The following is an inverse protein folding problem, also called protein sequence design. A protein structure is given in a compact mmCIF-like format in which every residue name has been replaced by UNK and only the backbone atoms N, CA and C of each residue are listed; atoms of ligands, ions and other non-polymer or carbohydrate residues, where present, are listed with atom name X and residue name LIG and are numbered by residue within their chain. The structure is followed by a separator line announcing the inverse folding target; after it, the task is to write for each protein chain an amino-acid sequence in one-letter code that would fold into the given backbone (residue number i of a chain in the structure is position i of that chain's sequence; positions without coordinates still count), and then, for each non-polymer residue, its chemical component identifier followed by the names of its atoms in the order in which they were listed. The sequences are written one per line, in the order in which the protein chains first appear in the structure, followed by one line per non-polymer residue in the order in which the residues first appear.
data_IF_254566864319
#
_entry.id   IF_254566864319
#
_cell.length_a   1.000
_cell.length_b   1.000
_cell.length_c   1.000
_cell.angle_alpha   90.00
_cell.angle_beta   90.00
_cell.angle_gamma   90.00
#
_symmetry.space_group_name_H-M   'P 1'
#
loop_
_entity.id
_entity.type
_entity.pdbx_description
1 polymer ?
#
# COMPACT_ATOMS: atom_id res chain seq x y z
N UNK A 1 0.89 -2.15 5.70
CA UNK A 1 1.90 -3.29 6.57
C UNK A 1 3.19 -3.62 6.93
N UNK A 2 3.92 -2.95 5.46
CA UNK A 2 5.60 -2.87 5.60
C UNK A 2 5.97 -1.86 7.14
N UNK A 3 5.39 -1.06 7.30
CA UNK A 3 5.95 0.21 8.31
C UNK A 3 6.03 -0.13 10.22
N UNK A 4 4.51 -1.04 10.01
CA UNK A 4 3.86 -1.68 10.95
C UNK A 4 4.91 -3.29 11.65
N UNK A 5 5.07 -3.52 10.56
CA UNK A 5 6.02 -5.10 10.50
C UNK A 5 7.54 -5.00 11.25
N UNK A 6 7.76 -3.72 10.85
CA UNK A 6 8.98 -3.02 11.12
C UNK A 6 9.06 -2.39 12.59
N UNK A 7 8.15 -1.79 12.64
CA UNK A 7 8.09 -1.02 14.14
C UNK A 7 7.99 -2.07 15.24
N UNK A 8 6.83 -3.18 14.90
CA UNK A 8 7.17 -4.48 15.51
C UNK A 8 7.82 -5.17 16.42
N UNK A 9 9.27 -5.19 15.13
CA UNK A 9 10.17 -5.75 15.56
C UNK A 9 11.59 -5.25 16.17
N UNK A 10 11.44 -3.47 16.27
CA UNK A 10 12.68 -2.64 16.40
C UNK A 10 11.81 -2.56 18.21
N UNK A 11 10.28 -2.16 18.45
CA UNK A 11 9.72 -2.32 19.88
C UNK A 11 9.34 -3.45 20.17
N UNK A 12 9.67 -4.35 19.90
CA UNK A 12 9.29 -6.03 20.30
C UNK A 12 8.31 -6.14 21.88
N UNK A 13 9.77 -5.45 22.73
CA UNK A 13 9.12 -5.63 24.25
C UNK A 13 7.85 -4.58 24.26
N UNK A 14 7.21 -3.60 23.79
CA UNK A 14 6.53 -2.81 23.54
C UNK A 14 5.15 -3.35 23.35
N UNK A 15 5.44 -4.38 21.70
CA UNK A 15 4.23 -4.51 21.19
C UNK A 15 4.04 -5.81 21.70
N UNK A 16 2.46 -5.82 21.85
CA UNK A 16 1.99 -7.56 22.31
C UNK A 16 1.49 -8.34 21.12
N UNK A 17 0.75 -7.47 20.57
CA UNK A 17 0.28 -7.98 19.10
C UNK A 17 0.09 -6.99 18.21
N UNK A 18 0.15 -7.73 17.01
CA UNK A 18 -0.38 -6.84 15.43
C UNK A 18 -1.41 -7.50 14.67
N UNK A 19 -2.36 -6.22 14.41
CA UNK A 19 -3.12 -6.93 13.43
C UNK A 19 -3.15 -6.43 12.21
N UNK A 20 -3.27 -7.72 11.13
CA UNK A 20 -3.09 -6.80 9.79
C UNK A 20 -4.70 -7.08 9.28
N UNK A 21 -5.04 -5.54 9.15
CA UNK A 21 -6.81 -5.61 8.75
C UNK A 21 -6.54 -4.95 7.30
N UNK A 22 -6.94 -5.85 6.27
CA UNK A 22 -6.71 -5.65 5.02
C UNK A 22 -5.41 -4.88 4.08
N UNK A 23 -4.61 -5.71 5.15
CA UNK A 23 -3.04 -5.33 4.60
C UNK A 23 -2.21 -5.91 4.40
N UNK A 24 -1.09 -5.72 3.47
CA UNK A 24 -0.20 -6.55 2.54
C UNK A 24 1.05 -6.68 4.34
N UNK A 25 1.13 -8.40 4.46
CA UNK A 25 2.21 -8.74 5.72
C UNK A 25 3.34 -9.97 4.91
N UNK A 26 4.20 -8.94 4.70
CA UNK A 26 5.24 -9.15 4.15
C UNK A 26 6.47 -9.98 4.92
N UNK A 27 7.26 -11.51 4.01
CA UNK A 27 7.93 -11.83 5.11
C UNK A 27 9.46 -10.84 5.21
N UNK A 28 9.97 -11.89 5.62
CA UNK A 28 11.72 -11.61 6.12
C UNK A 28 12.30 -11.30 4.58
N UNK A 29 12.92 -9.91 4.14
CA UNK A 29 13.30 -10.08 2.90
C UNK A 29 12.00 -9.47 1.49
N UNK A 30 11.18 -9.71 1.81
CA UNK A 30 10.23 -9.24 0.81
C UNK A 30 9.96 -8.04 0.61
N UNK A 31 9.82 -8.04 -0.92
CA UNK A 31 9.07 -6.10 -1.01
C UNK A 31 8.19 -6.61 -1.75
N UNK A 32 7.35 -5.02 -1.88
CA UNK A 32 5.95 -5.59 -2.63
C UNK A 32 5.93 -5.92 -3.42
N UNK A 33 6.31 -5.74 -4.86
CA UNK A 33 6.88 -6.52 -5.89
C UNK A 33 6.20 -7.69 -6.06
N UNK A 34 7.20 -8.09 -5.00
CA UNK A 34 6.63 -9.84 -4.67
C UNK A 34 5.82 -10.83 -4.64
N UNK A 35 5.33 -9.74 -4.22
CA UNK A 35 3.75 -10.14 -3.79
C UNK A 35 2.28 -9.83 -4.66
N UNK A 36 2.72 -8.68 -5.13
CA UNK A 36 1.85 -7.64 -5.97
C UNK A 36 2.22 -7.46 -6.87
N UNK A 37 1.27 -7.60 -8.29
CA UNK A 37 1.75 -7.39 -9.73
C UNK A 37 0.45 -6.51 -10.02
N UNK A 38 1.14 -5.37 -10.34
CA UNK A 38 0.04 -4.52 -11.28
C UNK A 38 0.32 -4.35 -12.56
N UNK A 39 -0.32 -4.59 -13.33
CA UNK A 39 -0.07 -4.88 -14.95
C UNK A 39 -0.19 -3.26 -15.41
N UNK A 40 -1.07 -2.80 -14.53
CA UNK A 40 -1.88 -1.49 -15.45
C UNK A 40 -1.42 -0.44 -14.69
N UNK A 41 -0.86 -0.38 -13.52
CA UNK A 41 -0.29 0.74 -12.94
C UNK A 41 0.68 2.15 -13.71
N UNK A 42 0.11 3.15 -13.10
CA UNK A 42 0.81 4.39 -13.70
C UNK A 42 2.13 4.85 -13.06
N UNK A 43 3.06 4.51 -13.72
CA UNK A 43 4.35 5.27 -13.05
C UNK A 43 5.33 6.32 -13.73
N UNK A 44 5.58 6.99 -12.70
CA UNK A 44 6.14 8.19 -13.15
C UNK A 44 8.01 7.88 -12.42
N UNK A 45 8.87 8.57 -13.07
CA UNK A 45 10.07 8.51 -12.40
C UNK A 45 10.35 8.02 -10.66
N UNK A 46 9.53 8.60 -10.24
CA UNK A 46 9.87 8.73 -8.27
C UNK A 46 8.42 8.06 -8.10
N UNK A 47 7.23 7.48 -8.89
CA UNK A 47 5.99 7.63 -7.91
C UNK A 47 5.06 6.79 -8.31
N UNK A 48 4.50 5.62 -8.52
CA UNK A 48 3.52 4.65 -8.96
C UNK A 48 2.20 4.39 -7.76
N UNK A 49 1.22 4.13 -8.96
CA UNK A 49 0.28 3.77 -8.07
C UNK A 49 -0.93 3.41 -9.21
N UNK A 50 -2.08 3.20 -9.10
CA UNK A 50 -3.36 2.98 -9.98
C UNK A 50 -3.53 3.73 -10.83
N UNK A 51 -4.13 4.20 -11.94
CA UNK A 51 -4.54 4.94 -12.72
C UNK A 51 -5.82 5.96 -11.89
N UNK A 52 -6.31 6.65 -12.27
CA UNK A 52 -7.82 7.61 -11.73
C UNK A 52 -8.31 6.25 -12.40
N UNK A 53 -8.80 6.37 -13.08
CA UNK A 53 -10.24 5.03 -13.54
C UNK A 53 -9.80 3.73 -12.79
N UNK A 54 -8.72 3.54 -12.45
CA UNK A 54 -8.27 2.14 -11.70
C UNK A 54 -9.44 2.58 -10.66
N UNK A 55 -8.97 3.57 -9.55
CA UNK A 55 -9.92 4.36 -8.24
C UNK A 55 -11.05 4.07 -8.37
N UNK A 56 -11.34 4.76 -9.21
CA UNK A 56 -12.82 5.10 -10.07
C UNK A 56 -13.95 3.88 -10.04
N UNK A 57 -13.36 2.79 -10.49
CA UNK A 57 -14.37 2.06 -11.57
C UNK A 57 -13.44 0.18 -10.44
N UNK A 58 -13.01 0.61 -9.79
CA UNK A 58 -12.72 -0.62 -9.23
C UNK A 58 -12.25 -0.58 -7.81
N UNK A 59 -11.41 0.29 -7.29
CA UNK A 59 -11.08 0.46 -5.89
C UNK A 59 -12.25 0.90 -5.09
N UNK A 60 -12.97 2.12 -5.13
CA UNK A 60 -13.67 2.58 -5.01
C UNK A 60 -14.79 2.78 -5.64
N UNK A 61 -15.01 1.40 -6.50
CA UNK A 61 -16.18 1.27 -7.37
C UNK A 61 -17.69 1.37 -6.40
N UNK A 62 -17.81 0.63 -4.81
CA UNK A 62 -18.73 0.45 -3.97
C UNK A 62 -18.96 1.66 -3.29
N UNK A 63 -18.35 2.58 -3.12
CA UNK A 63 -18.95 4.00 -2.55
C UNK A 63 -19.74 4.60 -3.60
N UNK A 64 -20.57 5.24 -2.78
CA UNK A 64 -21.64 6.28 -3.31
C UNK A 64 -20.96 7.53 -4.08
N UNK A 65 -21.27 7.98 -4.99
CA UNK A 65 -20.77 9.09 -5.86
C UNK A 65 -20.64 10.29 -5.35
N UNK A 66 -20.66 10.33 -3.52
CA UNK A 66 -20.46 11.75 -3.50
C UNK A 66 -18.72 11.18 -2.36
N UNK A 67 -19.16 10.36 -2.31
CA UNK A 67 -17.89 9.91 -1.15
C UNK A 67 -16.69 9.19 -2.41
N UNK A 68 -16.98 8.76 -3.42
CA UNK A 68 -15.88 8.08 -4.58
C UNK A 68 -14.95 9.39 -5.08
N UNK A 69 -15.79 10.51 -5.18
CA UNK A 69 -15.30 12.47 -5.81
C UNK A 69 -14.54 12.26 -4.68
N UNK A 70 -14.81 12.32 -3.13
CA UNK A 70 -13.68 13.56 -1.82
C UNK A 70 -12.49 12.17 -1.78
N UNK A 71 -12.72 11.06 -1.96
CA UNK A 71 -11.95 9.93 -1.93
C UNK A 71 -10.95 10.55 -2.97
N UNK A 72 -11.35 10.56 -4.06
CA UNK A 72 -10.68 10.56 -5.45
C UNK A 72 -9.57 11.46 -5.61
N UNK A 73 -10.18 12.87 -5.04
CA UNK A 73 -9.47 13.76 -4.96
C UNK A 73 -8.45 14.41 -3.68
N UNK A 74 -8.20 13.48 -2.95
CA UNK A 74 -7.14 13.21 -1.69
C UNK A 74 -6.31 12.16 -2.08
N UNK A 75 -6.73 11.06 -3.30
CA UNK A 75 -5.54 10.34 -3.53
C UNK A 75 -4.38 10.34 -4.01
N UNK A 76 -3.43 10.64 -3.88
CA UNK A 76 -1.98 10.61 -4.45
C UNK A 76 -1.52 9.07 -4.84
N UNK A 77 0.03 9.34 -5.61
CA UNK A 77 0.90 8.53 -6.23
C UNK A 77 1.70 7.83 -4.68
N UNK A 78 2.23 6.94 -4.84
CA UNK A 78 3.38 6.27 -3.53
C UNK A 78 4.45 6.28 -4.42
N UNK A 79 5.15 6.97 -3.33
CA UNK A 79 6.66 6.73 -4.19
C UNK A 79 7.42 5.03 -4.53
N UNK A 80 8.23 5.29 -5.58
CA UNK A 80 8.27 3.77 -5.74
C UNK A 80 9.60 3.44 -4.75
N UNK A 81 10.58 3.82 -4.48
CA UNK A 81 11.56 3.59 -3.74
C UNK A 81 10.80 2.66 -2.01
N UNK A 82 9.85 3.14 -1.22
CA UNK A 82 9.26 2.61 -0.63
C UNK A 82 8.53 1.60 -1.40
N UNK A 83 7.62 1.36 -2.36
CA UNK A 83 7.29 -0.24 -2.62
C UNK A 83 8.60 -0.88 -2.64
N UNK A 84 9.64 -0.08 -3.50
CA UNK A 84 10.33 -1.47 -3.64
C UNK A 84 11.74 -1.91 -2.70
N UNK A 85 11.41 -1.74 -1.28
CA UNK A 85 12.69 -1.92 -0.61
C UNK A 85 11.99 -2.86 0.16
N UNK A 86 12.98 -4.15 0.75
CA UNK A 86 12.51 -5.12 1.54
C UNK A 86 12.37 -4.81 2.70
N UNK A 87 11.78 -5.72 3.37
CA UNK A 87 11.06 -5.63 4.67
C UNK A 87 12.01 -6.22 5.76
N UNK A 88 12.72 -5.84 6.77
CA UNK A 88 13.73 -7.05 7.60
C UNK A 88 13.00 -6.56 9.05
N UNK A 89 12.87 -7.83 9.04
CA UNK A 89 12.64 -8.41 10.23
C UNK A 89 13.31 -9.42 11.12
#
# INVERSE_FOLDING_TARGET
GMVMARTAELARERVARVVFADALALLDGEALPDIVKRPTAVNTELTSGPSRQDFETRLFADLDPAMRRWALDRCTMHPIAAMQAPVTR
#
